data_IF_155045315242
#
_entry.id   IF_155045315242
#
_cell.length_a   1.000
_cell.length_b   1.000
_cell.length_c   1.000
_cell.angle_alpha   90.00
_cell.angle_beta   90.00
_cell.angle_gamma   90.00
#
_symmetry.space_group_name_H-M   'P 1'
#
loop_
_entity.id
_entity.type
_entity.pdbx_description
1 polymer ?
#
# COMPACT_ATOMS: atom_id res chain seq x y z
N UNK A 1 6.46 70.55 -19.91
CA UNK A 1 6.60 69.59 -18.05
C UNK A 1 5.53 68.44 -19.03
N UNK A 2 6.16 67.42 -19.33
CA UNK A 2 5.41 66.24 -19.30
C UNK A 2 5.83 65.25 -18.42
N UNK A 3 4.32 65.01 -17.91
CA UNK A 3 4.55 63.99 -16.51
C UNK A 3 4.34 62.34 -17.30
N UNK A 4 5.23 61.59 -17.09
CA UNK A 4 5.81 60.66 -17.23
C UNK A 4 5.13 59.35 -15.93
N UNK A 5 3.78 58.72 -16.36
CA UNK A 5 3.28 58.00 -15.26
C UNK A 5 3.82 56.68 -15.56
N UNK A 6 4.51 56.40 -14.69
CA UNK A 6 5.03 54.71 -14.47
C UNK A 6 3.85 53.86 -13.94
N UNK A 7 3.40 52.94 -14.45
CA UNK A 7 2.68 51.79 -13.94
C UNK A 7 3.77 51.06 -13.22
N UNK A 8 3.79 50.63 -12.26
CA UNK A 8 4.35 49.43 -11.31
C UNK A 8 3.08 48.04 -11.89
N UNK A 9 3.49 47.21 -12.79
CA UNK A 9 2.80 45.87 -12.79
C UNK A 9 2.72 44.99 -11.90
N UNK A 10 2.67 44.94 -10.66
CA UNK A 10 2.78 43.83 -9.48
C UNK A 10 2.23 42.27 -10.00
N UNK A 11 2.74 41.74 -10.50
CA UNK A 11 2.84 40.08 -11.04
C UNK A 11 2.36 39.74 -9.49
N UNK A 12 1.46 39.51 -9.65
CA UNK A 12 1.00 38.01 -8.29
C UNK A 12 1.26 36.83 -8.88
N UNK A 13 2.79 36.64 -8.07
CA UNK A 13 3.30 35.23 -8.13
C UNK A 13 2.16 33.85 -7.31
N UNK A 14 1.04 33.73 -8.31
CA UNK A 14 0.42 32.18 -7.73
C UNK A 14 1.44 31.35 -7.59
N UNK A 15 1.80 31.21 -6.44
CA UNK A 15 2.36 30.16 -5.74
C UNK A 15 1.01 28.74 -5.73
N UNK A 16 1.36 28.28 -6.18
CA UNK A 16 0.50 26.83 -5.86
C UNK A 16 0.58 26.62 -4.76
N UNK A 17 -0.78 26.63 -4.12
CA UNK A 17 -1.18 26.49 -2.76
C UNK A 17 -1.31 24.61 -2.97
N UNK A 18 -0.28 24.19 -2.39
CA UNK A 18 -0.46 22.64 -2.48
C UNK A 18 -1.67 22.15 -1.12
N UNK A 19 -2.86 21.59 -2.31
CA UNK A 19 -4.41 21.40 -1.51
C UNK A 19 -3.81 20.63 -0.08
N UNK A 20 -4.29 21.32 0.25
CA UNK A 20 -3.96 21.07 2.01
C UNK A 20 -4.90 19.62 2.13
N UNK A 21 -4.66 18.06 2.20
CA UNK A 21 -5.30 17.00 2.25
C UNK A 21 -6.51 17.30 3.67
N UNK A 22 -7.67 17.18 3.21
CA UNK A 22 -9.21 17.35 3.94
C UNK A 22 -8.21 15.72 5.22
N UNK A 23 -8.70 16.16 6.18
CA UNK A 23 -8.94 14.98 7.43
C UNK A 23 -9.22 14.14 6.98
N UNK A 24 -8.49 12.55 6.74
CA UNK A 24 -9.32 11.19 6.47
C UNK A 24 -10.72 11.16 7.19
N UNK A 25 -11.61 10.31 6.41
CA UNK A 25 -12.71 9.32 6.78
C UNK A 25 -12.18 8.67 7.35
N UNK A 26 -12.61 8.06 8.56
CA UNK A 26 -12.26 6.96 9.23
C UNK A 26 -13.28 5.93 9.96
N UNK A 27 -12.77 4.57 9.00
CA UNK A 27 -13.76 3.86 8.97
C UNK A 27 -13.34 2.60 9.55
N UNK A 28 -14.05 2.32 10.81
CA UNK A 28 -13.79 0.95 11.67
C UNK A 28 -14.20 -0.23 10.63
N UNK A 29 -12.82 -1.08 10.58
CA UNK A 29 -12.84 -2.31 9.26
C UNK A 29 -14.15 -3.27 9.92
N UNK A 30 -14.19 -3.22 11.35
CA UNK A 30 -15.02 -4.35 11.50
C UNK A 30 -16.00 -3.79 13.33
N UNK A 31 -17.37 -2.87 12.63
CA UNK A 31 -17.55 -2.54 13.65
C UNK A 31 -18.70 -3.26 14.57
N UNK A 32 -19.43 -4.67 13.86
CA UNK A 32 -19.54 -5.92 14.54
C UNK A 32 -19.12 -6.47 15.25
N UNK A 33 -17.67 -6.28 14.90
CA UNK A 33 -16.40 -7.38 15.87
C UNK A 33 -16.07 -8.16 14.69
N UNK A 34 -14.65 -8.21 15.14
CA UNK A 34 -13.93 -8.70 14.14
C UNK A 34 -14.04 -10.43 14.26
N UNK A 35 -14.14 -11.17 12.87
CA UNK A 35 -14.24 -12.62 13.11
C UNK A 35 -13.14 -13.54 13.55
N UNK A 36 -11.75 -12.87 14.02
CA UNK A 36 -10.57 -13.81 14.34
C UNK A 36 -9.93 -12.09 15.60
N UNK A 37 -9.13 -12.82 16.34
CA UNK A 37 -8.41 -11.61 17.26
C UNK A 37 -6.66 -12.19 16.92
N UNK A 38 -6.28 -11.32 17.33
CA UNK A 38 -4.43 -11.33 17.45
C UNK A 38 -3.88 -11.30 18.70
N UNK A 39 -4.71 -11.36 19.61
CA UNK A 39 -4.34 -11.31 21.24
C UNK A 39 -3.86 -10.40 21.88
N UNK A 40 -3.41 -9.38 20.84
CA UNK A 40 -2.87 -7.97 21.56
C UNK A 40 -3.66 -7.18 22.65
N UNK A 41 -3.71 -7.13 23.57
CA UNK A 41 -4.08 -6.13 24.49
C UNK A 41 -3.54 -5.10 25.18
N UNK A 42 -2.39 -4.53 24.38
CA UNK A 42 -2.08 -3.57 25.01
C UNK A 42 -2.17 -2.20 24.09
N UNK A 43 -2.45 -1.06 24.07
CA UNK A 43 -2.55 0.14 23.85
C UNK A 43 -2.14 0.08 22.57
N UNK A 44 -2.70 0.43 21.39
CA UNK A 44 -1.82 1.27 20.56
C UNK A 44 -0.66 2.60 21.15
N UNK A 45 0.61 1.76 20.58
CA UNK A 45 1.66 3.16 20.56
C UNK A 45 2.07 3.59 18.69
N UNK A 46 3.20 4.58 19.57
CA UNK A 46 3.95 5.06 18.42
C UNK A 46 5.18 5.23 18.71
N UNK A 47 5.84 4.00 18.10
CA UNK A 47 7.33 3.87 18.35
C UNK A 47 8.29 5.09 17.53
N UNK A 48 7.46 5.91 16.62
CA UNK A 48 7.93 6.70 16.30
C UNK A 48 6.60 8.33 16.22
N UNK A 49 7.07 9.41 16.08
CA UNK A 49 5.53 10.11 15.63
C UNK A 49 4.80 9.95 13.91
N UNK A 50 5.65 9.06 13.16
CA UNK A 50 4.88 8.16 11.91
C UNK A 50 4.35 6.91 11.92
N UNK A 51 4.82 6.39 12.91
CA UNK A 51 4.05 4.92 13.11
C UNK A 51 3.56 4.61 14.40
N UNK A 52 2.87 3.34 13.99
CA UNK A 52 1.61 3.10 15.27
C UNK A 52 2.25 1.49 15.09
N UNK A 53 2.45 0.86 16.79
CA UNK A 53 1.99 -0.22 17.04
C UNK A 53 1.04 -0.81 18.03
N UNK A 54 1.07 -2.49 18.16
CA UNK A 54 -0.04 -2.91 18.81
C UNK A 54 -1.25 -2.86 18.30
N UNK A 55 -1.41 -2.55 16.88
CA UNK A 55 -2.79 -2.61 16.08
C UNK A 55 -3.58 -3.44 16.95
N UNK A 56 -4.84 -3.34 17.40
CA UNK A 56 -5.81 -4.37 17.70
C UNK A 56 -7.49 -3.92 17.36
N UNK A 57 -7.27 -3.10 16.73
CA UNK A 57 -9.06 -2.19 16.13
C UNK A 57 -8.03 -1.92 14.88
N UNK A 58 -8.52 -2.55 13.84
CA UNK A 58 -8.40 -2.01 13.14
C UNK A 58 -9.43 -1.09 11.75
N UNK A 59 -8.76 -0.23 11.06
CA UNK A 59 -9.52 1.15 10.61
C UNK A 59 -8.86 1.67 9.16
N UNK A 60 -9.50 1.90 8.48
CA UNK A 60 -9.34 2.39 7.11
C UNK A 60 -9.39 4.08 7.06
N UNK A 61 -8.40 4.61 6.62
CA UNK A 61 -8.13 5.83 6.43
C UNK A 61 -8.59 6.36 5.16
N UNK A 62 -9.58 7.10 4.71
CA UNK A 62 -9.90 6.91 3.71
C UNK A 62 -9.69 8.59 2.96
N UNK A 63 -9.16 8.87 1.93
CA UNK A 63 -9.03 10.33 1.67
C UNK A 63 -9.38 10.41 -0.05
N UNK A 64 -10.88 11.35 0.04
CA UNK A 64 -11.15 10.91 -1.09
C UNK A 64 -10.75 11.97 -2.04
N UNK A 65 -10.49 11.68 -3.83
CA UNK A 65 -9.64 12.41 -4.99
C UNK A 65 -11.21 13.30 -4.59
N UNK A 66 -10.67 14.85 -4.89
CA UNK A 66 -11.20 15.93 -5.29
C UNK A 66 -11.99 16.09 -6.44
N UNK A 67 -11.49 15.15 -7.48
CA UNK A 67 -12.07 14.49 -9.14
C UNK A 67 -11.22 13.07 -9.40
N UNK A 68 -12.47 12.27 -8.89
CA UNK A 68 -12.14 11.09 -9.15
C UNK A 68 -11.99 10.33 -10.23
N UNK A 69 -11.09 9.48 -10.67
CA UNK A 69 -10.81 9.03 -11.82
C UNK A 69 -11.25 7.75 -11.96
N UNK A 70 -12.24 7.04 -10.79
CA UNK A 70 -12.82 5.88 -10.21
C UNK A 70 -11.57 4.66 -9.77
N UNK A 71 -10.27 4.96 -9.72
CA UNK A 71 -9.63 4.60 -9.38
C UNK A 71 -9.21 4.29 -7.24
N UNK A 72 -9.41 3.48 -6.76
CA UNK A 72 -9.03 3.58 -5.43
C UNK A 72 -7.58 2.66 -4.91
N UNK A 73 -7.05 2.95 -4.26
CA UNK A 73 -6.03 2.22 -3.72
C UNK A 73 -6.05 1.78 -2.15
N UNK A 74 -6.16 0.57 -1.80
CA UNK A 74 -5.79 0.68 -0.38
C UNK A 74 -4.26 0.72 0.08
N UNK A 75 -3.75 1.53 0.29
CA UNK A 75 -2.27 1.22 0.98
C UNK A 75 -1.94 0.52 2.26
N UNK A 76 -1.19 -0.78 2.29
CA UNK A 76 -0.95 -1.32 3.24
C UNK A 76 0.42 -0.83 3.99
N UNK A 77 1.22 -0.24 5.03
CA UNK A 77 2.77 0.20 5.21
C UNK A 77 2.57 -0.95 5.65
N UNK A 78 4.18 -0.70 5.52
CA UNK A 78 5.65 -1.52 5.86
C UNK A 78 5.65 -1.45 7.12
N UNK A 79 6.63 -2.37 7.96
CA UNK A 79 7.40 -2.27 9.57
C UNK A 79 7.66 -3.45 10.20
N UNK A 80 7.63 -4.09 9.11
CA UNK A 80 8.33 -5.81 9.39
C UNK A 80 7.34 -6.76 10.84
N UNK A 81 5.43 -6.12 10.29
CA UNK A 81 4.67 -6.69 11.04
C UNK A 81 4.93 -6.28 12.59
N UNK A 82 5.50 -5.45 12.70
CA UNK A 82 5.97 -4.99 14.50
C UNK A 82 5.32 -4.03 14.80
N UNK A 83 5.20 -3.34 13.86
CA UNK A 83 4.49 -1.41 13.41
C UNK A 83 4.31 -1.26 12.31
N UNK A 84 3.43 -0.33 11.91
CA UNK A 84 3.18 0.28 10.43
C UNK A 84 3.74 1.52 10.11
N UNK A 85 4.37 2.22 9.22
CA UNK A 85 5.24 3.19 8.71
C UNK A 85 3.87 4.02 8.65
N UNK A 86 3.02 4.27 8.88
CA UNK A 86 1.47 5.24 8.72
C UNK A 86 1.28 6.05 8.18
N UNK A 87 2.61 6.46 8.05
CA UNK A 87 3.04 8.21 7.15
C UNK A 87 3.37 8.19 6.23
N UNK A 88 4.57 7.74 6.44
CA UNK A 88 5.60 7.67 5.39
C UNK A 88 5.36 6.64 4.27
N UNK A 89 4.47 5.32 4.37
CA UNK A 89 4.57 4.55 3.49
C UNK A 89 2.60 4.48 2.95
N UNK A 90 1.92 5.09 4.05
CA UNK A 90 0.37 5.41 3.71
C UNK A 90 -0.27 7.09 3.54
N UNK A 91 -0.41 7.68 4.70
CA UNK A 91 -0.95 9.14 4.44
C UNK A 91 -0.29 9.93 3.74
N UNK A 92 1.21 9.88 3.73
CA UNK A 92 2.13 11.22 3.10
C UNK A 92 2.12 10.85 1.51
N UNK A 93 1.15 9.90 0.87
CA UNK A 93 1.10 9.60 -0.39
C UNK A 93 -0.11 10.45 -0.87
N UNK A 94 -1.21 10.73 0.22
CA UNK A 94 -2.07 10.87 -0.05
C UNK A 94 -2.86 12.20 -1.37
N UNK A 95 -1.79 13.04 -0.76
CA UNK A 95 -1.89 14.46 -1.67
C UNK A 95 -1.50 14.19 -3.16
N UNK A 96 -0.72 13.22 -3.42
CA UNK A 96 -0.31 12.95 -4.25
C UNK A 96 -1.10 12.45 -5.31
N UNK A 97 -1.45 10.94 -4.70
CA UNK A 97 -2.68 10.33 -5.55
C UNK A 97 -3.91 11.08 -5.65
N UNK A 98 -4.70 11.95 -4.84
CA UNK A 98 -5.82 12.79 -4.89
C UNK A 98 -5.35 13.60 -6.04
N UNK A 99 -3.83 14.50 -5.84
CA UNK A 99 -4.03 15.00 -7.41
C UNK A 99 -3.93 14.81 -9.01
N UNK A 100 -3.52 13.65 -8.61
CA UNK A 100 -4.18 12.32 -10.18
C UNK A 100 -5.24 12.17 -10.15
N UNK A 101 -6.32 12.03 -9.27
CA UNK A 101 -8.00 11.97 -8.98
C UNK A 101 -7.62 10.44 -8.79
N UNK A 102 -6.63 9.78 -8.10
CA UNK A 102 -6.96 8.78 -7.03
C UNK A 102 -7.41 8.49 -6.00
N UNK A 103 -8.77 7.92 -5.04
CA UNK A 103 -8.72 8.17 -4.03
C UNK A 103 -8.09 6.90 -3.13
N UNK A 104 -7.31 7.68 -2.25
CA UNK A 104 -6.38 6.36 -1.43
C UNK A 104 -7.19 6.31 -0.05
N UNK A 105 -6.64 5.04 0.20
CA UNK A 105 -7.78 4.41 1.59
C UNK A 105 -6.51 3.74 2.60
N UNK A 106 -5.64 4.50 3.38
CA UNK A 106 -4.71 3.40 4.39
C UNK A 106 -5.59 2.89 4.90
N UNK A 107 -4.77 1.46 5.47
CA UNK A 107 -5.20 0.42 5.99
C UNK A 107 -4.27 0.25 7.40
N UNK A 108 -4.76 0.84 8.65
CA UNK A 108 -4.46 0.44 9.89
C UNK A 108 -5.05 -0.83 9.84
N UNK A 109 -3.75 -1.92 9.46
CA UNK A 109 -4.47 -3.62 10.04
C UNK A 109 -3.55 -3.76 11.17
N UNK A 110 -4.43 -4.99 11.68
CA UNK A 110 -3.74 -5.84 12.83
C UNK A 110 -2.83 -6.33 12.60
N UNK A 111 -1.90 -5.99 13.90
CA UNK A 111 0.14 -6.73 13.72
C UNK A 111 -0.46 -8.41 13.64
N UNK A 112 0.14 -8.99 13.08
CA UNK A 112 -0.24 -10.08 13.00
C UNK A 112 -0.52 -11.36 14.49
N UNK A 113 0.97 -11.32 15.18
CA UNK A 113 1.12 -11.54 16.92
C UNK A 113 0.99 -12.92 16.63
N UNK A 114 1.49 -13.68 15.97
CA UNK A 114 1.52 -15.51 15.21
C UNK A 114 0.43 -15.21 14.82
N UNK A 115 -0.56 -14.88 14.11
CA UNK A 115 -1.95 -15.04 14.08
C UNK A 115 -2.48 -14.18 12.61
N UNK A 116 -1.45 -14.52 11.47
CA UNK A 116 -1.19 -13.81 10.21
C UNK A 116 -2.53 -13.76 9.69
N UNK A 117 -4.18 -14.95 9.90
CA UNK A 117 -4.74 -14.84 9.33
C UNK A 117 -5.74 -13.65 9.80
N UNK A 118 -6.13 -13.06 10.70
CA UNK A 118 -5.95 -11.85 11.18
C UNK A 118 -5.48 -10.05 9.94
N UNK A 119 -4.40 -10.48 10.28
CA UNK A 119 -3.92 -9.62 8.82
C UNK A 119 -4.22 -9.21 7.67
N UNK A 120 -4.35 -10.58 7.14
CA UNK A 120 -5.02 -10.96 5.81
C UNK A 120 -6.38 -10.72 5.37
N UNK A 121 -7.24 -11.20 6.82
CA UNK A 121 -8.73 -10.95 6.72
C UNK A 121 -8.92 -9.37 6.81
N UNK A 122 -7.86 -8.20 6.98
CA UNK A 122 -8.03 -7.06 7.44
C UNK A 122 -8.23 -6.14 6.14
N UNK A 123 -7.29 -6.82 5.26
CA UNK A 123 -7.05 -6.10 3.79
C UNK A 123 -7.92 -6.98 3.13
N UNK A 124 -8.68 -7.99 2.77
CA UNK A 124 -9.64 -8.57 2.68
C UNK A 124 -10.98 -7.72 2.53
N UNK A 125 -11.27 -7.21 4.02
CA UNK A 125 -12.75 -6.79 4.04
C UNK A 125 -12.38 -5.20 3.95
N UNK A 126 -11.12 -4.42 3.40
CA UNK A 126 -10.68 -3.03 3.25
C UNK A 126 -11.05 -3.09 1.75
N UNK A 127 -10.48 -4.16 0.88
CA UNK A 127 -11.35 -4.44 -0.39
C UNK A 127 -12.84 -4.60 -1.01
N UNK A 128 -13.31 -4.93 0.36
CA UNK A 128 -14.60 -5.03 -0.02
C UNK A 128 -15.17 -3.64 0.64
N UNK A 129 -14.93 -2.92 1.74
CA UNK A 129 -15.89 -2.15 1.96
C UNK A 129 -15.17 -0.96 1.09
N UNK A 130 -14.60 -0.97 0.15
CA UNK A 130 -13.91 -0.03 -0.85
C UNK A 130 -15.08 -0.07 -2.13
N UNK A 131 -15.11 -1.59 -2.51
CA UNK A 131 -15.30 -1.55 -3.59
C UNK A 131 -17.07 -1.27 -3.94
N UNK A 132 -17.75 -0.91 -1.89
CA UNK A 132 -18.79 -1.03 -2.00
C UNK A 132 -19.10 0.49 -2.08
N UNK A 133 -18.11 1.65 -2.01
CA UNK A 133 -18.13 2.56 -2.18
C UNK A 133 -18.17 3.18 -3.27
N UNK A 134 -18.96 3.16 -4.06
CA UNK A 134 -19.30 3.58 -5.47
C UNK A 134 -19.46 4.84 -5.86
N UNK A 135 -20.89 5.23 -5.14
CA UNK A 135 -21.58 6.65 -5.38
C UNK A 135 -20.21 7.36 -4.17
N UNK A 136 -20.04 7.26 -3.31
CA UNK A 136 -19.52 7.83 -2.31
C UNK A 136 -18.50 8.94 -2.50
N UNK A 137 -17.39 8.61 -2.86
CA UNK A 137 -16.00 8.48 -3.56
C UNK A 137 -15.74 8.58 -4.75
N UNK A 138 -16.97 8.48 -5.95
CA UNK A 138 -16.66 8.17 -7.30
C UNK A 138 -15.98 6.67 -7.53
N UNK A 139 -15.53 5.44 -7.21
CA UNK A 139 -14.96 4.81 -7.00
C UNK A 139 -15.90 3.46 -8.14
N UNK A 140 -14.97 3.60 -9.32
CA UNK A 140 -15.22 2.26 -10.54
C UNK A 140 -14.99 1.02 -9.68
N UNK A 141 -16.08 -0.12 -9.21
CA UNK A 141 -15.69 -1.04 -8.16
C UNK A 141 -14.78 -2.05 -9.49
N UNK A 142 -14.58 -2.04 -10.48
CA UNK A 142 -13.59 -2.65 -11.29
C UNK A 142 -12.04 -2.09 -11.05
N UNK A 143 -12.01 -1.33 -10.33
CA UNK A 143 -10.77 -0.24 -10.14
C UNK A 143 -10.59 -0.32 -8.83
N UNK A 144 -10.42 -1.32 -7.76
CA UNK A 144 -9.90 -1.31 -6.80
C UNK A 144 -8.48 -1.85 -6.20
N UNK A 145 -7.58 -1.43 -6.03
CA UNK A 145 -6.27 -1.99 -5.53
C UNK A 145 -5.64 -2.18 -4.58
N UNK A 146 -4.39 -3.05 -4.61
CA UNK A 146 -4.02 -2.99 -3.36
C UNK A 146 -2.46 -2.11 -3.51
N UNK A 147 -1.57 -1.04 -2.97
CA UNK A 147 0.06 -0.97 -2.97
C UNK A 147 -0.10 -1.29 -1.29
N UNK A 148 1.33 -2.23 -1.37
CA UNK A 148 1.95 -2.11 0.06
C UNK A 148 3.31 -1.95 -0.37
N UNK A 149 4.05 -1.69 0.89
CA UNK A 149 5.33 -1.45 1.06
C UNK A 149 5.98 -2.57 1.93
N UNK A 150 7.41 -3.10 1.44
CA UNK A 150 8.23 -4.39 2.51
C UNK A 150 7.01 -5.29 3.05
N UNK A 151 6.80 -5.55 4.45
CA UNK A 151 6.03 -6.17 4.98
C UNK A 151 4.38 -5.61 4.91
N UNK A 152 4.39 -4.47 3.94
CA UNK A 152 2.82 -4.42 3.62
C UNK A 152 3.01 -4.88 2.34
N UNK A 153 3.78 -4.59 1.46
CA UNK A 153 4.08 -5.27 0.00
C UNK A 153 3.72 -6.82 0.03
N UNK A 154 4.28 -7.51 1.07
CA UNK A 154 4.13 -9.14 1.38
C UNK A 154 2.36 -9.31 1.52
N UNK A 155 1.48 -8.42 2.54
CA UNK A 155 0.05 -8.31 2.60
C UNK A 155 -0.34 -8.08 1.67
N UNK A 156 0.34 -6.96 0.53
CA UNK A 156 -0.84 -6.92 -0.58
C UNK A 156 -0.61 -7.77 -1.54
N UNK A 157 0.36 -8.68 -1.49
CA UNK A 157 0.93 -9.75 -2.38
C UNK A 157 -0.30 -11.27 -2.04
N UNK A 158 -0.65 -11.56 -0.75
CA UNK A 158 -1.54 -12.27 -0.18
C UNK A 158 -2.73 -12.30 -0.01
N UNK A 159 -3.33 -10.53 -0.35
CA UNK A 159 -4.53 -10.53 -0.83
C UNK A 159 -4.62 -10.66 -1.89
N UNK A 160 -3.97 -10.46 -3.13
CA UNK A 160 -3.76 -11.01 -4.66
C UNK A 160 -3.57 -12.48 -4.85
N UNK A 161 -3.34 -12.80 -3.75
CA UNK A 161 -3.45 -14.35 -4.51
C UNK A 161 -4.35 -15.63 -3.43
N UNK A 162 -4.53 -15.15 -2.72
CA UNK A 162 -5.48 -16.12 -1.84
C UNK A 162 -7.04 -15.64 -1.37
N UNK A 163 -7.24 -14.41 -2.27
CA UNK A 163 -8.62 -14.50 -2.57
C UNK A 163 -9.39 -15.24 -2.44
N UNK A 164 -10.62 -15.42 -1.25
CA UNK A 164 -11.75 -16.25 -1.67
C UNK A 164 -13.28 -15.82 -2.34
N UNK A 165 -13.00 -15.21 -2.91
CA UNK A 165 -14.79 -14.18 -4.06
C UNK A 165 -13.67 -13.49 -4.77
N UNK A 166 -14.66 -12.79 -5.15
CA UNK A 166 -14.62 -11.56 -6.85
C UNK A 166 -14.66 -10.22 -5.63
N UNK A 167 -15.29 -10.15 -4.65
CA UNK A 167 -15.12 -8.79 -3.14
C UNK A 167 -14.13 -9.36 -2.68
N UNK A 168 -13.59 -9.69 -2.54
CA UNK A 168 -11.97 -10.12 -1.49
C UNK A 168 -10.66 -9.62 -2.65
N UNK A 169 -11.30 -10.10 -4.23
CA UNK A 169 -9.86 -9.79 -4.71
C UNK A 169 -9.48 -8.49 -5.39
N UNK A 170 -8.25 -7.70 -5.01
CA UNK A 170 -8.09 -6.89 -5.84
C UNK A 170 -7.89 -6.57 -7.54
N UNK A 171 -7.90 -5.33 -7.78
CA UNK A 171 -8.19 -5.44 -9.36
C UNK A 171 -6.49 -5.39 -10.24
N UNK A 172 -5.79 -5.13 -9.32
CA UNK A 172 -4.45 -4.67 -9.40
C UNK A 172 -3.66 -4.51 -8.15
N UNK A 173 -2.41 -4.74 -8.13
CA UNK A 173 -1.21 -4.82 -6.59
C UNK A 173 -0.06 -3.67 -7.35
N UNK A 174 0.24 -2.95 -6.00
CA UNK A 174 1.35 -1.93 -6.64
C UNK A 174 2.77 -2.39 -5.29
N UNK A 175 3.48 -3.08 -5.63
CA UNK A 175 4.57 -3.53 -4.57
C UNK A 175 5.76 -2.73 -4.53
N UNK A 176 6.33 -2.27 -3.10
CA UNK A 176 7.36 -1.16 -3.47
C UNK A 176 7.91 -1.93 -2.49
N UNK A 177 9.01 -2.55 -2.79
CA UNK A 177 10.36 -3.48 -1.94
C UNK A 177 9.92 -4.79 -1.10
N UNK A 178 9.06 -5.49 -1.81
CA UNK A 178 8.23 -6.49 -1.13
C UNK A 178 9.20 -7.76 -0.53
N UNK A 179 8.84 -8.16 0.58
CA UNK A 179 9.63 -9.72 1.05
C UNK A 179 7.96 -10.22 0.10
N UNK A 180 9.01 -11.78 -0.34
CA UNK A 180 8.39 -12.72 -0.68
C UNK A 180 9.10 -13.91 -0.08
N UNK A 181 10.24 -14.33 0.07
CA UNK A 181 10.39 -15.14 1.03
C UNK A 181 10.92 -15.22 2.55
N UNK A 182 10.27 -15.52 2.93
CA UNK A 182 9.61 -15.76 4.26
C UNK A 182 10.95 -16.45 5.03
N UNK A 183 11.92 -15.61 6.29
CA UNK A 183 13.34 -16.49 7.01
C UNK A 183 12.29 -16.83 8.36
N UNK A 184 13.13 -17.39 9.35
CA UNK A 184 13.33 -17.86 10.83
C UNK A 184 12.02 -16.07 11.05
N UNK A 185 12.54 -15.30 11.47
CA UNK A 185 12.12 -13.83 11.69
C UNK A 185 10.54 -14.09 11.39
N UNK A 186 10.74 -13.23 9.97
CA UNK A 186 9.37 -13.20 9.59
C UNK A 186 8.06 -14.62 9.94
N UNK A 187 8.40 -15.63 9.98
CA UNK A 187 7.64 -16.50 10.43
C UNK A 187 7.63 -16.83 11.86
N UNK A 188 7.94 -16.49 12.37
CA UNK A 188 7.84 -16.14 14.53
C UNK A 188 6.87 -14.80 14.55
N UNK A 189 7.10 -13.83 13.44
CA UNK A 189 5.98 -12.36 14.02
C UNK A 189 4.60 -12.97 13.17
N UNK A 190 4.71 -13.73 12.36
CA UNK A 190 3.63 -14.05 11.26
C UNK A 190 2.33 -14.89 12.34
N UNK A 191 3.23 -16.11 12.59
CA UNK A 191 2.62 -17.89 12.95
C UNK A 191 3.24 -18.19 14.32
N UNK A 192 3.88 -17.20 15.34
CA UNK A 192 4.11 -17.61 16.72
C UNK A 192 5.48 -18.37 16.53
N UNK A 193 5.73 -18.59 17.25
CA UNK A 193 7.09 -19.66 17.74
C UNK A 193 7.14 -21.19 17.05
N UNK A 194 7.70 -21.98 16.10
CA UNK A 194 8.43 -22.95 15.39
C UNK A 194 7.00 -23.04 14.70
N UNK A 195 6.30 -22.41 13.86
CA UNK A 195 5.48 -22.78 12.70
C UNK A 195 5.70 -23.80 11.91
N UNK A 196 4.52 -24.84 12.03
CA UNK A 196 4.59 -25.91 11.16
C UNK A 196 4.99 -25.49 9.83
N UNK A 197 5.51 -26.14 8.98
CA UNK A 197 6.15 -26.18 7.44
C UNK A 197 4.53 -26.35 6.64
N UNK A 198 3.64 -26.81 7.27
CA UNK A 198 1.99 -26.52 6.21
C UNK A 198 1.84 -25.04 6.90
N UNK A 199 2.04 -24.67 7.89
CA UNK A 199 1.54 -23.29 8.05
C UNK A 199 2.33 -22.34 7.09
N UNK A 200 3.72 -22.59 6.86
CA UNK A 200 4.63 -21.55 6.44
C UNK A 200 4.23 -21.70 4.80
N UNK A 201 3.60 -23.11 4.62
CA UNK A 201 3.24 -23.19 2.77
C UNK A 201 2.27 -22.67 2.75
N UNK A 202 1.10 -22.70 3.65
CA UNK A 202 0.21 -22.06 3.53
C UNK A 202 0.00 -20.57 2.89
N UNK A 203 1.20 -20.13 3.59
CA UNK A 203 1.54 -18.36 3.16
C UNK A 203 2.33 -18.06 2.58
N UNK A 204 2.98 -18.87 1.59
CA UNK A 204 4.31 -18.80 0.64
C UNK A 204 3.38 -18.38 -0.55
N UNK A 205 3.67 -16.68 -0.73
CA UNK A 205 2.92 -16.36 -1.87
C UNK A 205 3.17 -16.70 -3.38
N UNK A 206 4.58 -17.05 -3.59
CA UNK A 206 5.10 -17.48 -4.66
C UNK A 206 3.79 -18.84 -5.08
N UNK A 207 3.98 -19.83 -4.27
CA UNK A 207 2.63 -21.25 -4.29
C UNK A 207 1.91 -21.08 -4.76
N UNK A 208 1.33 -19.97 -4.78
CA UNK A 208 -0.40 -19.36 -4.86
C UNK A 208 -0.53 -18.47 -5.68
N UNK A 209 0.23 -17.93 -6.89
CA UNK A 209 0.33 -17.27 -8.01
C UNK A 209 -0.65 -18.12 -8.93
N UNK A 210 -1.64 -17.86 -9.42
CA UNK A 210 -2.73 -18.23 -10.54
C UNK A 210 -3.06 -17.81 -11.50
N UNK A 211 -3.61 -17.68 -12.25
CA UNK A 211 -4.22 -17.12 -13.63
C UNK A 211 -5.26 -16.10 -13.33
N UNK A 212 -6.03 -15.70 -12.37
CA UNK A 212 -6.44 -14.94 -11.90
C UNK A 212 -5.83 -14.16 -10.75
N UNK A 213 -4.54 -14.08 -10.61
CA UNK A 213 -3.76 -13.14 -10.01
C UNK A 213 -3.82 -11.90 -10.73
N UNK A 214 -3.94 -11.03 -9.67
CA UNK A 214 -3.99 -9.62 -10.48
C UNK A 214 -2.76 -8.60 -10.97
N UNK A 215 -2.77 -7.87 -12.17
CA UNK A 215 -1.85 -7.00 -13.12
C UNK A 215 -1.22 -6.48 -12.00
N UNK A 216 0.51 -6.62 -11.79
CA UNK A 216 1.04 -5.86 -10.86
C UNK A 216 2.07 -4.67 -11.68
N UNK A 217 2.14 -3.82 -10.46
CA UNK A 217 3.36 -2.73 -10.67
C UNK A 217 4.39 -3.11 -9.72
N UNK A 218 5.83 -3.31 -9.91
CA UNK A 218 6.59 -4.14 -8.92
C UNK A 218 8.04 -2.84 -8.95
N UNK A 219 8.50 -2.42 -7.88
CA UNK A 219 9.72 -1.46 -7.42
C UNK A 219 10.63 -1.70 -6.89
N UNK A 220 11.91 -1.72 -6.90
CA UNK A 220 12.65 -2.29 -5.42
C UNK A 220 14.23 -1.37 -5.72
N UNK A 221 15.23 -1.77 -4.98
CA UNK A 221 16.53 -0.89 -5.26
C UNK A 221 17.57 -1.89 -5.26
N UNK A 222 18.20 -2.08 -6.18
CA UNK A 222 19.44 -3.49 -6.38
C UNK A 222 20.32 -2.95 -5.08
N UNK A 223 20.47 -1.95 -4.41
CA UNK A 223 21.18 -1.89 -3.12
C UNK A 223 20.50 -2.01 -1.51
N UNK A 224 19.05 -2.52 -1.71
CA UNK A 224 18.53 -3.11 -0.48
C UNK A 224 19.24 -3.83 0.62
N UNK A 225 19.60 -3.66 1.48
CA UNK A 225 20.34 -4.48 2.27
C UNK A 225 19.14 -5.58 3.74
N UNK A 226 17.88 -5.33 3.45
CA UNK A 226 16.42 -5.64 4.35
C UNK A 226 16.25 -6.58 3.11
N UNK A 227 15.39 -5.77 2.39
CA UNK A 227 15.04 -7.24 1.71
C UNK A 227 15.53 -7.17 0.18
N UNK A 228 16.30 -8.39 -0.07
CA UNK A 228 16.50 -8.63 -1.51
C UNK A 228 16.04 -8.23 -2.29
N UNK A 229 16.59 -7.84 -3.55
CA UNK A 229 15.72 -7.24 -4.74
C UNK A 229 15.22 -8.67 -5.61
N UNK A 230 16.15 -9.99 -5.38
CA UNK A 230 15.87 -11.24 -5.94
C UNK A 230 14.48 -11.38 -5.03
N UNK A 231 13.60 -10.99 -4.48
CA UNK A 231 12.04 -11.86 -4.38
C UNK A 231 11.20 -10.46 -5.39
N UNK A 232 11.40 -9.27 -5.43
CA UNK A 232 10.81 -8.86 -6.35
C UNK A 232 10.80 -9.87 -7.64
N UNK A 233 12.42 -9.73 -7.63
CA UNK A 233 12.37 -11.05 -9.54
C UNK A 233 11.99 -12.05 -9.36
N UNK A 234 11.71 -12.98 -8.06
CA UNK A 234 11.06 -14.25 -8.23
C UNK A 234 9.29 -14.11 -7.98
N UNK A 235 8.88 -13.40 -7.72
CA UNK A 235 7.84 -12.94 -7.72
C UNK A 235 7.12 -12.45 -9.53
N UNK A 236 8.10 -11.43 -10.02
CA UNK A 236 7.83 -10.76 -11.37
C UNK A 236 7.92 -11.88 -12.33
N UNK A 237 8.88 -13.28 -12.05
CA UNK A 237 8.96 -14.33 -13.08
C UNK A 237 8.03 -15.27 -12.45
N UNK A 238 7.34 -15.45 -11.11
CA UNK A 238 6.14 -16.32 -11.39
C UNK A 238 5.07 -15.61 -11.58
N UNK A 239 4.76 -14.62 -11.96
CA UNK A 239 3.60 -14.16 -12.94
C UNK A 239 3.60 -14.15 -14.44
N UNK A 240 4.87 -13.47 -14.61
CA UNK A 240 5.38 -14.02 -15.94
C UNK A 240 4.78 -15.79 -16.47
N UNK A 241 5.36 -16.68 -15.64
CA UNK A 241 4.80 -18.58 -15.48
C UNK A 241 3.54 -17.81 -15.93
N UNK A 242 2.54 -17.30 -15.53
CA UNK A 242 0.67 -17.20 -15.66
C UNK A 242 0.41 -16.37 -16.41
N UNK A 243 1.22 -15.66 -17.46
CA UNK A 243 1.19 -14.38 -18.54
C UNK A 243 0.59 -13.14 -17.79
N UNK A 244 0.46 -13.15 -16.38
CA UNK A 244 -0.58 -11.79 -16.00
C UNK A 244 0.54 -10.55 -15.79
N UNK A 245 -0.16 -9.93 -16.23
CA UNK A 245 0.54 -8.19 -16.92
C UNK A 245 1.42 -7.72 -15.90
N UNK A 246 2.79 -7.25 -15.96
CA UNK A 246 3.21 -7.04 -14.55
C UNK A 246 4.57 -6.57 -15.52
N UNK A 247 5.08 -5.29 -14.53
CA UNK A 247 6.16 -4.01 -14.79
C UNK A 247 7.21 -4.96 -13.35
N UNK A 248 8.63 -4.60 -13.53
CA UNK A 248 9.51 -4.79 -12.82
C UNK A 248 10.43 -3.19 -12.97
N UNK A 249 10.48 -2.44 -11.29
CA UNK A 249 11.67 -1.48 -11.63
C UNK A 249 12.28 -1.59 -11.01
N UNK A 250 13.94 -1.85 -11.42
CA UNK A 250 14.71 -1.49 -10.31
C UNK A 250 15.91 -0.57 -10.04
N UNK A 251 15.77 0.07 -9.10
CA UNK A 251 16.50 1.30 -9.31
C UNK A 251 17.58 0.86 -8.83
N UNK A 252 18.97 1.60 -9.30
CA UNK A 252 20.69 1.40 -8.68
C UNK A 252 20.85 1.46 -7.50
N UNK A 253 20.00 2.59 -6.89
CA UNK A 253 20.47 2.68 -5.29
C UNK A 253 18.83 3.43 -4.82
N UNK A 254 18.80 3.25 -3.59
CA UNK A 254 17.69 3.42 -2.54
C UNK A 254 17.98 2.97 -1.51
N UNK A 255 18.55 1.81 -0.83
CA UNK A 255 17.95 0.84 0.14
C UNK A 255 16.77 0.69 0.19
N UNK A 256 16.03 0.57 1.34
CA UNK A 256 15.19 0.23 1.74
C UNK A 256 14.16 1.23 2.59
N UNK A 257 12.62 1.15 2.46
CA UNK A 257 11.85 2.03 3.14
C UNK A 257 11.95 3.61 2.25
N UNK A 258 12.06 3.63 0.99
CA UNK A 258 12.03 4.78 0.41
C UNK A 258 10.74 5.85 -0.04
N UNK A 259 9.46 5.22 0.02
CA UNK A 259 8.42 5.48 -0.42
C UNK A 259 8.16 7.33 -1.08
N UNK A 260 7.55 7.65 0.76
CA UNK A 260 7.98 8.79 0.35
C UNK A 260 9.04 9.46 1.54
N UNK A 261 10.12 8.95 0.67
CA UNK A 261 11.79 9.49 1.50
C UNK A 261 12.56 10.43 1.00
N UNK A 262 12.38 11.29 0.99
CA UNK A 262 12.87 13.17 0.11
C UNK A 262 14.39 12.93 -0.10
N UNK A 263 15.54 11.85 0.21
CA UNK A 263 16.24 11.36 0.47
C UNK A 263 16.31 10.39 -0.85
N UNK A 264 15.19 9.43 -1.75
CA UNK A 264 15.55 8.63 -2.83
C UNK A 264 15.55 9.79 -4.16
N UNK A 265 16.56 8.86 -4.47
CA UNK A 265 17.14 10.36 -6.15
C UNK A 265 15.77 9.84 -6.67
N UNK A 266 15.14 8.49 -6.71
CA UNK A 266 14.43 8.24 -8.39
C UNK A 266 12.92 8.28 -7.67
N UNK A 267 12.68 9.47 -6.81
CA UNK A 267 11.22 9.57 -6.23
C UNK A 267 10.28 10.18 -6.93
N UNK A 268 10.68 11.20 -7.79
CA UNK A 268 10.09 11.23 -9.24
C UNK A 268 9.81 10.13 -10.85
N UNK A 269 10.38 9.52 -10.43
CA UNK A 269 10.80 8.46 -11.64
C UNK A 269 9.62 7.77 -11.60
N UNK A 270 9.30 6.95 -10.10
CA UNK A 270 8.57 5.72 -9.64
C UNK A 270 7.26 6.08 -9.47
N UNK A 271 6.92 7.55 -9.22
CA UNK A 271 5.74 8.29 -9.59
C UNK A 271 5.45 8.62 -10.27
N UNK A 272 6.46 8.82 -11.84
CA UNK A 272 5.96 9.00 -13.10
C UNK A 272 5.65 7.60 -14.03
N UNK A 273 6.31 6.24 -13.48
CA UNK A 273 5.79 5.06 -14.06
C UNK A 273 4.73 4.58 -13.51
N UNK A 274 4.25 4.89 -12.15
CA UNK A 274 3.35 4.41 -11.46
C UNK A 274 1.87 4.76 -11.92
N UNK A 275 2.42 6.13 -12.58
CA UNK A 275 0.91 7.22 -12.44
C UNK A 275 0.46 6.67 -14.62
N UNK A 276 1.65 6.47 -15.08
CA UNK A 276 1.66 6.45 -16.30
C UNK A 276 1.01 4.63 -16.53
N UNK A 277 1.39 3.65 -15.87
CA UNK A 277 0.85 2.35 -15.43
C UNK A 277 -0.31 2.15 -15.27
N UNK A 278 -0.93 2.92 -14.09
CA UNK A 278 -2.36 3.62 -13.91
C UNK A 278 -3.24 3.83 -14.59
N UNK A 279 -2.48 4.99 -15.95
CA UNK A 279 -3.69 5.24 -16.65
C UNK A 279 -3.61 4.22 -18.28
N UNK A 280 -3.48 3.01 -18.19
CA UNK A 280 -3.25 2.12 -19.27
C UNK A 280 -4.32 1.03 -19.29
N UNK A 281 -5.57 1.93 -18.53
CA UNK A 281 -6.95 0.86 -18.57
C UNK A 281 -7.56 1.59 -17.73
#
# INVERSE_FOLDING_TARGET
MKRILIFFLVAIDCIPSFAQTSAPIIIPLWPDGAPNDNGIVTEEGHPTPRSVDNVSKPELWVFPAFRPNGTVIIACPGGGYYYLEIEKEGTGLAPWFNYIGVTLAVLKYRMPNGHFETTLSDVQEAVKIMRQHTEDWGVNPERVGVMGCSAGGNLAIQASVQFTSREHRPDFQILLYPFTTMNDFENNIMFGPNPSEELIRKYSVLDHVKPDTPRAFIACSADDSIVPFDDSIKYFKELQNYRIPSVLHIYPTGGHGWCEGPWFHYSREWKMELERWLSEW
#
